data_IF_435481791720
#
_entry.id   IF_435481791720
#
_cell.length_a   1.000
_cell.length_b   1.000
_cell.length_c   1.000
_cell.angle_alpha   90.00
_cell.angle_beta   90.00
_cell.angle_gamma   90.00
#
_symmetry.space_group_name_H-M   'P 1'
#
loop_
_entity.id
_entity.type
_entity.pdbx_description
1 polymer ?
#
# COMPACT_ATOMS: atom_id res chain seq x y z
N UNK A 1 -11.85 12.08 14.43
CA UNK A 1 -13.06 10.96 15.27
C UNK A 1 -13.18 11.46 16.35
N UNK A 2 -13.93 11.77 16.82
CA UNK A 2 -14.08 12.65 18.38
C UNK A 2 -14.14 11.19 18.98
N UNK A 3 -13.85 11.35 20.07
CA UNK A 3 -13.66 9.77 20.87
C UNK A 3 -15.02 9.92 21.53
N UNK A 4 -16.11 10.10 21.83
CA UNK A 4 -17.18 10.18 21.78
C UNK A 4 -18.31 9.55 20.70
N UNK A 5 -17.67 9.35 19.59
CA UNK A 5 -18.45 8.91 18.65
C UNK A 5 -17.98 7.38 18.58
N UNK A 6 -16.76 6.93 18.81
CA UNK A 6 -16.64 5.65 18.84
C UNK A 6 -16.98 4.94 20.07
N UNK A 7 -16.79 5.37 21.35
CA UNK A 7 -17.59 5.16 22.22
C UNK A 7 -18.64 4.78 22.38
N UNK A 8 -20.02 5.60 21.80
CA UNK A 8 -21.06 5.69 21.14
C UNK A 8 -21.85 4.20 20.49
N UNK A 9 -20.82 4.11 19.28
CA UNK A 9 -20.48 3.04 18.45
C UNK A 9 -20.57 1.77 19.03
N UNK A 10 -19.50 1.42 19.80
CA UNK A 10 -19.12 0.56 20.33
C UNK A 10 -20.46 -0.02 21.69
N UNK A 11 -21.08 1.21 22.69
CA UNK A 11 -22.13 0.68 23.23
C UNK A 11 -23.29 0.40 22.86
N UNK A 12 -23.82 0.71 21.41
CA UNK A 12 -24.83 0.57 20.91
C UNK A 12 -24.46 -0.85 20.55
N UNK A 13 -23.53 -1.22 19.73
CA UNK A 13 -23.21 -2.76 19.24
C UNK A 13 -22.97 -3.66 20.48
N UNK A 14 -22.67 -3.14 21.56
CA UNK A 14 -22.42 -4.56 22.29
C UNK A 14 -23.79 -4.30 23.49
N UNK A 15 -24.57 -3.32 23.57
CA UNK A 15 -26.05 -3.52 24.53
C UNK A 15 -26.66 -4.23 23.30
N UNK A 16 -26.74 -4.35 21.51
CA UNK A 16 -27.59 -5.35 21.05
C UNK A 16 -26.55 -6.71 21.11
N UNK A 17 -25.53 -6.81 21.43
CA UNK A 17 -24.88 -8.30 21.20
C UNK A 17 -25.07 -9.13 22.71
N UNK A 18 -24.40 -7.89 23.05
CA UNK A 18 -23.94 -8.81 24.56
C UNK A 18 -25.33 -9.83 25.25
N UNK A 19 -26.95 -9.81 25.05
CA UNK A 19 -28.06 -10.51 25.98
C UNK A 19 -27.63 -11.57 25.48
N UNK A 20 -27.60 -11.82 23.88
CA UNK A 20 -27.37 -13.32 23.07
C UNK A 20 -26.33 -13.76 23.36
N UNK A 21 -24.93 -12.68 23.54
CA UNK A 21 -23.77 -13.35 23.31
C UNK A 21 -23.69 -13.95 24.78
N UNK A 22 -23.96 -13.82 25.83
CA UNK A 22 -24.04 -14.69 27.01
C UNK A 22 -24.30 -15.56 27.22
N UNK A 23 -25.55 -15.70 26.67
CA UNK A 23 -26.26 -17.55 26.40
C UNK A 23 -25.57 -18.56 25.64
N UNK A 24 -24.23 -17.65 25.09
CA UNK A 24 -24.09 -18.85 23.68
C UNK A 24 -22.79 -19.09 24.82
N UNK A 25 -23.01 -20.77 24.45
CA UNK A 25 -21.94 -21.77 25.12
C UNK A 25 -20.73 -21.91 24.05
N UNK A 26 -20.58 -22.12 22.91
CA UNK A 26 -19.54 -22.50 21.87
C UNK A 26 -20.02 -21.69 20.13
N UNK A 27 -18.87 -21.20 19.69
CA UNK A 27 -18.85 -20.33 18.53
C UNK A 27 -19.16 -19.32 19.09
N UNK A 28 -18.92 -18.76 20.01
CA UNK A 28 -19.22 -16.96 20.61
C UNK A 28 -18.77 -16.21 19.55
N UNK A 29 -17.56 -16.45 18.90
CA UNK A 29 -17.02 -15.66 18.43
C UNK A 29 -17.52 -15.22 16.72
N UNK A 30 -18.00 -16.61 16.21
CA UNK A 30 -18.09 -16.81 15.04
C UNK A 30 -19.93 -16.75 14.75
N UNK A 31 -20.64 -16.67 15.98
CA UNK A 31 -22.07 -16.10 16.00
C UNK A 31 -22.26 -14.68 16.24
N UNK A 32 -20.91 -13.84 16.81
CA UNK A 32 -20.77 -12.31 16.65
C UNK A 32 -20.57 -11.88 15.62
N UNK A 33 -19.80 -12.40 14.72
CA UNK A 33 -19.59 -12.38 13.62
C UNK A 33 -20.27 -12.27 12.47
N UNK A 34 -21.19 -13.31 12.60
CA UNK A 34 -22.57 -13.25 11.97
C UNK A 34 -23.54 -12.65 12.30
N UNK A 35 -23.31 -11.79 13.35
CA UNK A 35 -24.89 -10.98 13.95
C UNK A 35 -24.11 -9.45 13.63
N UNK A 36 -22.89 -9.18 13.53
CA UNK A 36 -22.18 -8.04 12.80
C UNK A 36 -22.41 -7.56 11.36
N UNK A 37 -22.50 -9.22 10.68
CA UNK A 37 -22.94 -9.35 9.21
C UNK A 37 -24.23 -9.22 9.02
N UNK A 38 -25.28 -9.25 10.03
CA UNK A 38 -26.55 -9.66 9.82
C UNK A 38 -27.12 -10.71 9.13
N UNK A 39 -25.89 -11.64 9.51
CA UNK A 39 -26.38 -12.84 8.69
C UNK A 39 -26.85 -14.29 9.32
N UNK A 40 -27.63 -14.01 10.65
CA UNK A 40 -28.02 -14.80 11.64
C UNK A 40 -29.21 -15.56 10.47
N UNK A 41 -30.46 -15.15 10.09
CA UNK A 41 -31.17 -15.55 9.76
C UNK A 41 -31.25 -15.68 8.18
N UNK A 42 -30.30 -15.59 7.64
CA UNK A 42 -29.94 -15.53 6.37
C UNK A 42 -29.71 -16.99 6.03
N UNK A 43 -30.24 -17.49 5.07
CA UNK A 43 -30.08 -18.87 4.55
C UNK A 43 -28.82 -19.08 3.89
N UNK A 44 -28.19 -17.81 3.42
CA UNK A 44 -26.67 -18.10 2.88
C UNK A 44 -25.58 -17.22 3.62
N UNK A 45 -24.99 -17.49 4.34
CA UNK A 45 -24.07 -16.70 5.71
C UNK A 45 -22.29 -17.02 4.83
N UNK A 46 -22.88 -15.66 3.45
CA UNK A 46 -21.89 -16.22 2.30
C UNK A 46 -20.17 -15.24 3.24
N UNK A 47 -20.80 -14.21 3.96
CA UNK A 47 -19.40 -13.07 4.37
C UNK A 47 -18.78 -13.55 5.67
N UNK A 48 -20.42 -14.14 6.54
CA UNK A 48 -19.20 -15.36 8.05
C UNK A 48 -18.84 -16.29 7.53
N UNK A 49 -18.92 -17.24 6.45
CA UNK A 49 -18.45 -18.34 6.12
C UNK A 49 -16.90 -18.21 5.47
N UNK A 50 -17.03 -17.12 4.50
CA UNK A 50 -15.61 -16.73 3.84
C UNK A 50 -14.76 -15.96 4.69
N UNK A 51 -15.47 -15.31 5.81
CA UNK A 51 -14.15 -14.70 6.33
C UNK A 51 -13.66 -15.49 8.00
N UNK A 52 -14.71 -16.53 8.92
CA UNK A 52 -14.65 -17.34 9.59
C UNK A 52 -13.48 -18.24 9.08
N UNK A 53 -13.51 -19.29 7.61
CA UNK A 53 -12.93 -20.20 6.72
C UNK A 53 -11.25 -19.61 6.83
N UNK A 54 -10.95 -18.21 6.41
CA UNK A 54 -10.21 -17.84 6.46
C UNK A 54 -9.36 -17.88 7.57
N UNK A 55 -9.52 -17.66 8.66
CA UNK A 55 -9.25 -17.59 9.66
C UNK A 55 -9.19 -18.88 10.92
N UNK A 56 -9.57 -19.67 10.48
CA UNK A 56 -9.88 -20.97 11.28
C UNK A 56 -11.25 -20.77 12.44
N UNK A 57 -11.68 -19.97 12.33
CA UNK A 57 -13.24 -19.57 13.36
C UNK A 57 -13.90 -20.52 13.08
N UNK A 58 -14.74 -21.39 14.07
CA UNK A 58 -15.69 -22.67 13.69
C UNK A 58 -17.21 -22.36 14.84
N UNK A 59 -18.25 -22.22 14.23
CA UNK A 59 -19.26 -22.25 15.30
C UNK A 59 -19.10 -23.58 16.41
N UNK A 60 -18.21 -24.27 16.60
CA UNK A 60 -18.21 -25.50 17.48
C UNK A 60 -17.09 -24.63 18.24
N UNK A 61 -16.59 -23.97 17.72
CA UNK A 61 -15.36 -23.68 19.23
C UNK A 61 -15.70 -23.26 20.64
N UNK A 62 -14.64 -23.58 21.44
CA UNK A 62 -15.26 -22.94 22.92
C UNK A 62 -14.38 -21.62 23.10
N UNK A 63 -15.25 -20.97 23.92
CA UNK A 63 -14.39 -19.08 24.09
C UNK A 63 -13.12 -19.32 24.50
N UNK A 64 -11.96 -20.57 25.00
CA UNK A 64 -10.67 -20.23 24.96
C UNK A 64 -10.26 -20.34 23.62
N UNK A 65 -10.43 -20.98 22.80
CA UNK A 65 -10.17 -21.57 21.25
C UNK A 65 -10.64 -19.82 20.11
N UNK A 66 -11.69 -19.13 20.48
CA UNK A 66 -12.34 -17.60 19.91
C UNK A 66 -11.31 -16.73 20.30
N UNK A 67 -10.72 -16.90 22.10
CA UNK A 67 -9.88 -16.15 22.67
C UNK A 67 -8.63 -16.36 22.03
N UNK A 68 -7.87 -17.59 21.82
CA UNK A 68 -6.46 -17.45 21.37
C UNK A 68 -6.39 -16.93 19.92
N UNK A 69 -7.37 -17.29 19.15
CA UNK A 69 -7.48 -16.77 17.45
C UNK A 69 -7.75 -15.33 17.63
N UNK A 70 -8.09 -14.57 18.82
CA UNK A 70 -7.91 -13.02 18.75
C UNK A 70 -6.89 -12.40 19.12
N UNK A 71 -6.02 -13.24 20.42
CA UNK A 71 -4.65 -13.22 20.83
C UNK A 71 -3.74 -13.09 19.26
N UNK A 72 -3.39 -14.14 18.82
CA UNK A 72 -2.50 -14.57 17.50
C UNK A 72 -3.06 -13.33 16.35
N UNK A 73 -4.09 -13.02 16.13
CA UNK A 73 -4.36 -11.50 15.33
C UNK A 73 -3.88 -10.27 16.24
N UNK A 74 -3.59 -10.11 17.52
CA UNK A 74 -3.08 -9.10 17.69
C UNK A 74 -1.50 -9.15 17.58
N UNK A 75 -1.36 -10.35 17.50
CA UNK A 75 0.49 -10.33 17.50
C UNK A 75 0.48 -10.22 15.73
N UNK A 76 0.03 -10.51 14.98
CA UNK A 76 -0.08 -10.46 13.49
C UNK A 76 0.07 -8.85 13.41
N UNK A 77 -0.97 -8.09 13.76
CA UNK A 77 -0.88 -6.60 13.83
C UNK A 77 0.14 -5.88 14.39
N UNK A 78 0.31 -6.18 15.92
CA UNK A 78 1.52 -5.20 16.38
C UNK A 78 2.59 -5.65 15.53
N UNK A 79 3.05 -6.32 14.62
CA UNK A 79 4.23 -6.48 14.15
C UNK A 79 4.20 -5.81 12.74
N UNK A 80 3.56 -5.47 12.43
CA UNK A 80 3.20 -5.15 10.39
C UNK A 80 2.61 -3.52 10.53
N UNK A 81 2.49 -2.58 11.61
CA UNK A 81 1.82 -1.57 11.25
C UNK A 81 2.43 -0.50 12.45
N UNK A 82 2.95 0.65 12.25
CA UNK A 82 2.81 1.70 13.17
C UNK A 82 1.55 2.99 13.25
N UNK A 83 0.52 2.68 12.62
CA UNK A 83 -0.88 3.25 12.98
C UNK A 83 -1.28 2.83 13.99
N UNK A 84 -0.84 1.92 15.42
CA UNK A 84 -1.66 0.54 16.36
C UNK A 84 -0.75 0.94 17.41
N UNK A 85 -0.26 2.03 17.43
CA UNK A 85 0.73 2.54 18.75
C UNK A 85 -0.21 2.91 19.78
N UNK A 86 -1.98 2.54 19.56
CA UNK A 86 -2.58 3.02 20.90
C UNK A 86 -3.61 1.40 21.41
N UNK A 87 -3.43 0.67 19.71
CA UNK A 87 -3.93 -0.56 20.65
C UNK A 87 -2.84 -1.50 21.53
N UNK A 88 -1.39 -0.52 22.40
CA UNK A 88 -0.71 -1.52 23.16
C UNK A 88 -1.00 -0.70 24.50
N UNK A 89 -2.81 -0.03 24.43
CA UNK A 89 -3.63 0.43 25.64
C UNK A 89 -4.50 -0.58 25.61
N UNK A 90 -4.88 -1.35 24.75
CA UNK A 90 -5.91 -2.66 24.65
C UNK A 90 -5.29 -3.71 25.15
N UNK A 91 -4.02 -3.89 25.08
CA UNK A 91 -3.10 -5.01 25.65
C UNK A 91 -3.35 -5.16 26.64
N UNK A 92 -3.70 -4.45 27.86
CA UNK A 92 -3.67 -4.48 29.10
C UNK A 92 -5.05 -5.15 29.41
N UNK A 93 -5.96 -5.12 28.22
CA UNK A 93 -7.45 -5.96 28.28
C UNK A 93 -7.12 -7.41 28.56
N UNK A 94 -6.11 -7.99 27.34
CA UNK A 94 -5.80 -8.92 26.86
C UNK A 94 -5.11 -9.52 28.41
N UNK A 95 -3.95 -8.84 28.73
CA UNK A 95 -3.14 -9.47 29.90
C UNK A 95 -3.82 -9.01 31.18
N UNK A 96 -5.17 -8.20 31.29
CA UNK A 96 -6.11 -8.43 32.60
C UNK A 96 -6.73 -9.40 32.53
N UNK A 97 -7.25 -10.39 31.49
CA UNK A 97 -7.72 -11.92 31.38
C UNK A 97 -6.77 -12.47 32.15
N UNK A 98 -5.94 -13.16 31.92
CA UNK A 98 -4.56 -14.06 32.70
C UNK A 98 -4.21 -13.50 34.00
N UNK A 99 -4.67 -11.81 34.35
CA UNK A 99 -4.27 -11.35 35.81
C UNK A 99 -5.67 -11.67 36.42
N UNK A 100 -7.00 -12.44 35.85
CA UNK A 100 -8.28 -12.57 36.61
C UNK A 100 -8.12 -13.29 37.55
N UNK A 101 -7.11 -13.71 37.99
CA UNK A 101 -7.43 -14.81 39.10
C UNK A 101 -8.46 -14.83 40.58
N UNK A 102 -8.53 -13.15 40.98
CA UNK A 102 -8.83 -12.85 42.36
C UNK A 102 -10.42 -12.51 42.21
N UNK A 103 -11.18 -12.58 40.75
CA UNK A 103 -12.23 -11.91 40.19
C UNK A 103 -13.48 -12.70 40.78
N UNK A 104 -14.81 -11.81 40.97
CA UNK A 104 -15.47 -12.98 40.60
C UNK A 104 -15.87 -13.78 39.13
N UNK A 105 -16.64 -14.96 39.37
CA UNK A 105 -16.30 -15.55 37.89
C UNK A 105 -17.51 -14.63 37.03
N UNK A 106 -18.74 -14.59 37.69
CA UNK A 106 -19.16 -13.16 36.33
C UNK A 106 -18.58 -12.40 35.82
N UNK A 107 -17.53 -11.77 36.88
CA UNK A 107 -17.17 -10.43 36.07
C UNK A 107 -15.62 -10.77 35.01
N UNK A 108 -15.40 -11.88 35.20
CA UNK A 108 -14.66 -12.63 34.05
C UNK A 108 -15.09 -12.87 33.09
N UNK A 109 -16.36 -13.56 32.85
CA UNK A 109 -16.92 -14.01 31.96
C UNK A 109 -17.69 -12.47 31.15
N UNK A 110 -17.84 -11.86 31.55
CA UNK A 110 -18.27 -10.21 30.89
C UNK A 110 -17.45 -9.83 30.65
N UNK A 111 -16.16 -9.81 30.86
CA UNK A 111 -15.03 -9.65 30.46
C UNK A 111 -14.11 -10.62 29.04
N UNK A 112 -14.66 -11.26 29.22
CA UNK A 112 -14.11 -12.31 28.06
C UNK A 112 -14.83 -12.24 26.97
N UNK A 113 -16.40 -11.93 26.91
CA UNK A 113 -17.34 -11.80 26.03
C UNK A 113 -16.96 -10.33 25.45
N UNK A 114 -17.13 -9.55 25.90
CA UNK A 114 -16.46 -7.72 25.72
C UNK A 114 -15.26 -7.98 25.27
N UNK A 115 -14.52 -8.85 25.20
CA UNK A 115 -12.98 -8.82 24.56
C UNK A 115 -13.90 -9.47 22.92
N UNK A 116 -14.23 -10.47 22.92
CA UNK A 116 -14.94 -11.40 21.88
C UNK A 116 -15.64 -10.82 21.09
N UNK A 117 -16.42 -9.43 21.17
CA UNK A 117 -17.52 -8.56 20.86
C UNK A 117 -16.51 -7.50 19.89
N UNK A 118 -15.24 -6.92 20.83
CA UNK A 118 -14.50 -6.18 19.94
C UNK A 118 -13.21 -6.61 19.26
N UNK A 119 -12.64 -8.25 19.28
CA UNK A 119 -12.24 -8.74 18.45
C UNK A 119 -12.75 -8.86 16.96
N UNK A 120 -14.16 -9.33 17.17
CA UNK A 120 -15.42 -9.41 16.41
C UNK A 120 -15.43 -8.05 15.16
N UNK A 121 -15.71 -7.23 16.00
CA UNK A 121 -15.95 -6.09 15.16
C UNK A 121 -14.60 -5.29 14.28
N UNK A 122 -13.91 -5.90 14.64
CA UNK A 122 -12.21 -5.15 14.21
C UNK A 122 -12.05 -6.49 12.70
N UNK A 123 -12.74 -7.58 13.04
CA UNK A 123 -11.86 -8.86 12.61
C UNK A 123 -13.26 -8.61 10.57
N UNK A 124 -14.58 -8.20 11.60
CA UNK A 124 -15.35 -7.99 10.24
C UNK A 124 -14.89 -5.90 9.47
N UNK A 125 -14.50 -5.18 10.34
CA UNK A 125 -13.91 -4.22 10.24
C UNK A 125 -12.48 -4.12 9.12
N UNK A 126 -11.82 -4.95 9.08
CA UNK A 126 -10.48 -5.70 8.67
C UNK A 126 -11.06 -6.21 7.09
N UNK A 127 -11.94 -7.33 7.28
CA UNK A 127 -13.02 -7.71 6.39
C UNK A 127 -13.31 -6.92 5.15
N UNK A 128 -13.75 -5.92 5.07
CA UNK A 128 -14.60 -4.74 4.20
C UNK A 128 -13.27 -4.03 3.51
N UNK A 129 -12.32 -3.63 4.98
CA UNK A 129 -10.75 -2.76 4.11
C UNK A 129 -10.42 -3.66 2.87
N UNK A 130 -10.26 -4.96 3.57
CA UNK A 130 -9.94 -6.15 2.49
C UNK A 130 -10.37 -6.24 0.98
N UNK A 131 -11.94 -6.42 1.13
CA UNK A 131 -12.54 -6.29 -0.10
C UNK A 131 -12.76 -5.10 -0.57
N UNK A 132 -12.34 -3.49 -0.22
CA UNK A 132 -12.12 -2.32 -0.72
C UNK A 132 -10.90 -2.60 -1.45
N UNK A 133 -9.91 -3.05 -0.86
CA UNK A 133 -8.57 -2.85 -1.54
C UNK A 133 -8.52 -4.02 -2.84
N UNK A 134 -9.08 -5.46 -2.90
CA UNK A 134 -9.17 -6.02 -3.64
C UNK A 134 -10.19 -5.60 -5.03
N UNK A 135 -11.01 -4.56 -4.45
CA UNK A 135 -11.83 -3.90 -5.69
C UNK A 135 -11.29 -3.07 -6.24
N UNK A 136 -10.58 -2.47 -5.59
CA UNK A 136 -9.85 -1.03 -6.25
C UNK A 136 -8.66 -2.02 -7.26
N UNK A 137 -8.08 -3.23 -6.33
CA UNK A 137 -7.00 -4.05 -8.06
C UNK A 137 -7.69 -4.38 -8.66
N UNK A 138 -8.79 -4.84 -8.45
CA UNK A 138 -9.61 -5.93 -9.54
C UNK A 138 -10.16 -4.46 -10.72
N UNK A 139 -10.67 -3.33 -10.30
CA UNK A 139 -10.70 -2.19 -11.13
C UNK A 139 -9.33 -1.97 -11.83
N UNK A 140 -8.39 -2.29 -11.47
CA UNK A 140 -7.00 -1.53 -11.78
C UNK A 140 -6.87 -3.12 -13.18
N UNK A 141 -6.69 -4.24 -12.57
CA UNK A 141 -6.76 -5.01 -13.94
C UNK A 141 -7.62 -4.98 -14.98
N UNK A 142 -9.03 -4.79 -14.50
CA UNK A 142 -10.08 -4.71 -15.43
C UNK A 142 -9.97 -3.65 -16.44
N UNK A 143 -9.41 -2.45 -15.65
CA UNK A 143 -9.07 -1.19 -16.87
C UNK A 143 -7.21 -1.98 -17.55
N UNK A 144 -6.53 -2.41 -17.01
CA UNK A 144 -5.26 -2.94 -17.84
C UNK A 144 -6.31 -4.20 -18.46
N UNK A 145 -7.11 -4.95 -18.35
CA UNK A 145 -7.83 -5.78 -19.44
C UNK A 145 -8.80 -5.21 -20.31
N UNK A 146 -9.31 -4.06 -20.16
CA UNK A 146 -10.01 -3.45 -20.81
C UNK A 146 -9.02 -2.90 -22.11
N UNK A 147 -8.13 -2.27 -21.63
CA UNK A 147 -6.60 -1.93 -22.57
C UNK A 147 -6.16 -3.12 -23.45
N UNK A 148 -6.46 -4.26 -23.06
CA UNK A 148 -5.63 -5.68 -23.68
C UNK A 148 -6.72 -6.27 -24.62
N UNK A 149 -8.07 -6.30 -24.20
CA UNK A 149 -9.00 -6.75 -25.49
C UNK A 149 -9.55 -5.48 -26.69
N UNK A 150 -8.86 -4.77 -26.63
CA UNK A 150 -8.45 -3.64 -27.60
C UNK A 150 -7.40 -3.52 -28.35
N UNK A 151 -7.30 -4.24 -27.94
CA UNK A 151 -5.53 -5.12 -29.14
C UNK A 151 -6.06 -6.05 -30.69
N UNK A 152 -6.15 -5.31 -31.53
CA UNK A 152 -5.90 -5.26 -32.79
C UNK A 152 -4.95 -4.39 -33.20
N UNK A 153 -3.88 -4.74 -34.44
CA UNK A 153 -2.73 -5.86 -34.08
C UNK A 153 -1.74 -4.81 -34.19
N UNK A 154 -0.46 -5.70 -33.05
CA UNK A 154 0.69 -4.85 -32.96
C UNK A 154 1.45 -3.30 -33.08
N UNK A 155 0.58 -2.16 -32.58
CA UNK A 155 1.48 -1.07 -32.61
C UNK A 155 2.84 -1.03 -32.15
N UNK A 156 3.29 -0.31 -33.14
CA UNK A 156 4.84 -0.27 -32.63
C UNK A 156 5.57 0.07 -31.07
N UNK A 157 6.10 -0.46 -30.59
CA UNK A 157 6.42 -0.06 -29.31
C UNK A 157 6.79 1.34 -29.26
N UNK A 158 6.31 2.51 -28.42
CA UNK A 158 6.94 3.58 -28.91
C UNK A 158 7.45 3.73 -27.47
N UNK A 159 8.91 3.92 -27.74
CA UNK A 159 10.25 4.91 -26.89
C UNK A 159 9.55 5.98 -26.43
N UNK A 160 9.98 6.15 -25.49
CA UNK A 160 10.19 7.27 -24.26
C UNK A 160 11.63 7.49 -23.47
N UNK A 161 11.87 9.01 -23.59
CA UNK A 161 13.08 9.42 -23.05
C UNK A 161 12.74 10.32 -21.59
N UNK A 162 13.17 9.48 -20.32
CA UNK A 162 13.52 9.69 -19.27
C UNK A 162 14.59 11.03 -19.13
N UNK A 163 14.38 12.37 -18.68
CA UNK A 163 15.49 13.05 -18.46
C UNK A 163 14.97 13.27 -16.66
N UNK A 164 16.18 13.26 -16.10
CA UNK A 164 16.43 13.74 -14.45
C UNK A 164 17.79 15.00 -14.30
N UNK A 165 17.65 15.67 -13.12
CA UNK A 165 18.67 16.34 -12.90
C UNK A 165 19.17 15.80 -11.43
N UNK A 166 19.84 14.79 -11.16
CA UNK A 166 20.53 14.28 -10.11
C UNK A 166 21.94 15.30 -9.88
N UNK A 167 22.55 15.23 -8.48
CA UNK A 167 23.73 15.65 -7.55
C UNK A 167 24.99 14.68 -8.89
N UNK A 168 25.70 15.47 -8.67
CA UNK A 168 27.19 15.18 -9.62
C UNK A 168 27.88 13.64 -8.77
N UNK A 169 27.84 13.63 -7.25
CA UNK A 169 28.32 12.90 -6.67
C UNK A 169 27.14 11.02 -7.16
N UNK A 170 25.74 11.54 -7.44
CA UNK A 170 25.15 10.34 -8.09
C UNK A 170 25.17 9.65 -9.25
N UNK A 171 25.53 10.87 -10.04
CA UNK A 171 25.95 10.46 -11.70
C UNK A 171 27.40 9.99 -11.92
N UNK A 172 28.15 10.14 -10.93
CA UNK A 172 29.74 9.86 -11.62
C UNK A 172 30.03 8.73 -11.91
N UNK A 173 29.09 7.31 -11.10
CA UNK A 173 29.10 5.99 -11.12
C UNK A 173 28.57 5.81 -12.99
N UNK A 174 28.33 6.69 -13.41
CA UNK A 174 27.27 6.19 -14.72
C UNK A 174 27.70 7.06 -15.69
N UNK A 175 28.03 5.89 -17.17
CA UNK A 175 28.80 6.42 -18.46
C UNK A 175 27.56 6.15 -19.55
N UNK A 176 27.94 7.32 -20.50
CA UNK A 176 26.84 7.40 -21.45
C UNK A 176 26.78 6.32 -22.36
N UNK A 177 26.02 5.68 -23.23
CA UNK A 177 25.92 4.60 -23.84
C UNK A 177 25.67 2.89 -22.46
N UNK A 178 25.56 3.61 -21.41
CA UNK A 178 25.61 2.19 -21.01
C UNK A 178 24.47 1.69 -20.67
N UNK A 179 24.26 0.23 -20.31
CA UNK A 179 22.61 -0.31 -20.13
C UNK A 179 22.31 0.49 -18.23
N UNK A 180 21.34 0.25 -18.36
CA UNK A 180 20.84 0.40 -16.92
C UNK A 180 19.98 -0.49 -16.38
N UNK A 181 19.80 -1.14 -14.93
CA UNK A 181 18.99 -1.85 -14.45
C UNK A 181 17.89 -1.47 -13.95
N UNK A 182 16.51 -1.66 -14.03
CA UNK A 182 15.52 -1.12 -13.21
C UNK A 182 15.61 -0.42 -11.72
N UNK A 183 16.65 -0.73 -10.89
CA UNK A 183 17.29 -0.71 -9.68
C UNK A 183 18.22 0.63 -10.00
N UNK A 184 18.80 0.71 -10.82
CA UNK A 184 19.81 2.30 -11.15
C UNK A 184 19.01 2.96 -11.90
N UNK A 185 17.73 3.05 -12.62
CA UNK A 185 16.95 3.76 -12.85
C UNK A 185 16.27 4.47 -11.55
N UNK A 186 16.28 3.72 -10.75
CA UNK A 186 14.78 4.13 -9.35
C UNK A 186 16.05 5.11 -8.54
N UNK A 187 17.11 4.75 -8.48
CA UNK A 187 17.86 5.29 -7.51
C UNK A 187 18.07 6.48 -7.77
N UNK A 188 18.44 6.52 -9.10
CA UNK A 188 18.67 8.09 -10.07
C UNK A 188 17.46 8.62 -9.81
N UNK A 189 16.30 8.78 -10.15
CA UNK A 189 14.58 8.82 -9.69
C UNK A 189 14.59 9.55 -8.19
N UNK A 190 15.23 8.29 -7.26
CA UNK A 190 14.97 8.64 -5.55
C UNK A 190 16.32 10.07 -5.22
N UNK A 191 16.81 10.20 -6.01
CA UNK A 191 17.47 11.03 -5.74
C UNK A 191 17.87 12.54 -7.23
N UNK A 192 16.53 12.24 -7.24
CA UNK A 192 16.48 14.10 -8.53
C UNK A 192 15.63 14.98 -8.26
N UNK A 193 16.66 15.46 -8.54
CA UNK A 193 15.72 17.42 -8.10
C UNK A 193 14.53 17.88 -8.90
N UNK A 194 14.28 17.36 -10.33
CA UNK A 194 13.93 17.23 -11.28
C UNK A 194 14.32 16.56 -12.33
N UNK A 195 12.75 16.64 -12.71
CA UNK A 195 12.17 15.35 -13.82
C UNK A 195 10.97 15.63 -15.59
N UNK A 196 11.56 14.90 -16.27
CA UNK A 196 10.81 15.03 -17.70
C UNK A 196 10.90 13.73 -18.02
N UNK A 197 9.90 13.08 -18.50
CA UNK A 197 8.98 11.72 -19.21
C UNK A 197 8.88 12.32 -20.74
N UNK A 198 8.67 12.16 -21.55
CA UNK A 198 8.02 12.87 -22.97
C UNK A 198 8.86 11.78 -24.00
N UNK A 199 7.83 11.89 -25.33
CA UNK A 199 8.55 11.33 -26.89
C UNK A 199 9.99 12.01 -27.40
N UNK A 200 10.91 11.72 -28.04
CA UNK A 200 11.72 11.98 -28.66
C UNK A 200 11.20 13.35 -29.16
N UNK A 201 10.16 13.95 -29.98
CA UNK A 201 10.09 15.32 -30.29
C UNK A 201 9.78 16.22 -29.57
N UNK A 202 9.16 15.85 -28.24
CA UNK A 202 9.26 16.66 -26.64
C UNK A 202 10.29 17.24 -26.32
N UNK A 203 11.34 15.83 -25.80
CA UNK A 203 12.13 16.62 -25.48
C UNK A 203 13.38 17.21 -26.07
N UNK A 204 13.75 16.75 -27.03
CA UNK A 204 14.60 17.45 -28.12
C UNK A 204 14.60 18.94 -27.63
N UNK A 205 13.64 19.38 -28.02
CA UNK A 205 13.27 21.00 -28.36
C UNK A 205 13.96 21.57 -26.62
N UNK A 206 13.06 20.89 -26.01
CA UNK A 206 13.31 21.45 -24.45
C UNK A 206 15.24 21.30 -23.83
N UNK A 207 15.55 20.07 -24.22
CA UNK A 207 16.87 19.67 -23.97
C UNK A 207 18.09 20.90 -25.14
N UNK A 208 17.58 21.22 -26.12
CA UNK A 208 18.27 22.32 -26.48
C UNK A 208 18.09 24.01 -26.08
N UNK A 209 17.12 24.23 -25.06
CA UNK A 209 17.25 25.36 -24.43
C UNK A 209 17.91 25.50 -22.86
N UNK A 210 18.36 23.90 -22.71
CA UNK A 210 19.12 23.73 -21.45
C UNK A 210 20.89 24.22 -22.04
N UNK A 211 21.32 24.80 -20.99
CA UNK A 211 22.55 25.50 -20.97
C UNK A 211 23.63 23.58 -19.87
N UNK A 212 23.94 23.16 -21.06
CA UNK A 212 24.57 21.80 -20.59
C UNK A 212 26.17 21.73 -21.12
N UNK A 213 26.97 21.15 -20.40
CA UNK A 213 28.73 21.02 -20.37
C UNK A 213 29.06 20.04 -20.20
N UNK A 214 29.82 19.09 -21.33
CA UNK A 214 30.57 17.77 -21.30
C UNK A 214 31.48 17.81 -20.80
N UNK A 215 31.54 18.23 -19.28
CA UNK A 215 32.42 18.38 -18.48
C UNK A 215 32.80 16.86 -17.81
N UNK A 216 33.90 16.71 -16.90
CA UNK A 216 34.23 15.41 -16.01
C UNK A 216 33.40 15.70 -14.55
N UNK A 217 32.45 14.73 -14.15
CA UNK A 217 31.47 14.66 -13.14
C UNK A 217 32.41 14.11 -11.81
N UNK A 218 32.64 15.23 -11.30
CA UNK A 218 33.62 15.11 -10.14
C UNK A 218 32.52 13.85 -9.29
N UNK A 219 33.30 13.57 -8.10
CA UNK A 219 32.78 12.33 -7.20
C UNK A 219 32.29 13.38 -6.20
N UNK A 220 33.20 13.94 -5.43
CA UNK A 220 32.47 15.28 -4.40
C UNK A 220 31.73 16.23 -4.62
N UNK A 221 31.73 16.66 -6.09
CA UNK A 221 30.50 17.68 -6.88
C UNK A 221 29.33 17.71 -6.17
N UNK A 222 28.79 18.67 -5.91
CA UNK A 222 27.38 18.88 -5.48
C UNK A 222 26.78 19.72 -6.49
N UNK A 223 27.53 19.79 -8.03
CA UNK A 223 26.96 20.23 -9.18
C UNK A 223 25.95 19.32 -9.84
N UNK A 224 24.54 20.13 -10.11
CA UNK A 224 23.70 19.40 -10.81
C UNK A 224 23.97 19.03 -12.17
N UNK A 225 23.78 17.79 -12.69
CA UNK A 225 24.17 16.96 -13.57
C UNK A 225 22.29 16.37 -14.28
N UNK A 226 22.93 16.67 -15.75
CA UNK A 226 21.45 16.04 -16.56
C UNK A 226 22.03 14.72 -17.13
N UNK A 227 20.66 13.62 -16.92
CA UNK A 227 20.73 12.82 -17.52
C UNK A 227 19.34 12.59 -18.14
N UNK A 228 19.80 11.97 -18.87
CA UNK A 228 18.92 11.48 -20.20
C UNK A 228 18.71 9.99 -20.51
N UNK A 229 17.80 9.30 -20.49
CA UNK A 229 17.80 7.84 -20.10
C UNK A 229 16.39 7.40 -21.04
N UNK A 230 17.16 6.23 -22.11
CA UNK A 230 15.71 6.18 -23.24
C UNK A 230 15.42 4.81 -22.57
N UNK A 231 14.02 4.85 -22.76
CA UNK A 231 13.38 3.79 -22.67
C UNK A 231 12.52 3.11 -23.77
N UNK A 232 13.50 1.80 -24.19
CA UNK A 232 13.02 1.24 -25.48
C UNK A 232 11.88 0.56 -25.86
N UNK A 233 11.03 0.61 -24.91
CA UNK A 233 9.78 -0.25 -24.84
C UNK A 233 8.76 -0.03 -23.99
N UNK A 234 7.42 -0.17 -24.01
CA UNK A 234 6.31 -0.18 -23.25
C UNK A 234 6.61 1.70 -22.01
N UNK A 235 6.95 2.25 -22.78
CA UNK A 235 7.17 3.33 -22.25
C UNK A 235 6.08 4.40 -22.26
N UNK A 236 4.79 3.63 -22.93
CA UNK A 236 3.69 5.18 -22.76
C UNK A 236 2.82 4.97 -21.45
N UNK A 237 3.00 4.56 -20.46
CA UNK A 237 2.66 5.28 -19.81
C UNK A 237 3.33 5.89 -18.73
N UNK A 238 4.51 6.11 -19.01
CA UNK A 238 5.59 7.40 -18.48
C UNK A 238 5.60 8.55 -19.07
N UNK A 239 5.05 8.81 -20.14
CA UNK A 239 4.70 9.93 -20.80
C UNK A 239 4.22 10.72 -19.89
N UNK A 240 4.37 12.29 -19.69
CA UNK A 240 3.16 13.26 -19.12
C UNK A 240 3.56 12.59 -17.80
N UNK A 241 3.81 11.72 -16.96
CA UNK A 241 3.78 11.71 -15.69
C UNK A 241 4.44 12.79 -14.95
N UNK A 242 3.36 13.88 -13.69
CA UNK A 242 4.05 14.79 -12.77
C UNK A 242 4.67 14.37 -11.87
N UNK A 243 4.48 13.21 -11.58
CA UNK A 243 5.00 12.72 -9.73
C UNK A 243 5.60 11.65 -9.84
N UNK A 244 6.92 11.40 -9.39
CA UNK A 244 7.53 10.44 -8.91
C UNK A 244 7.67 9.21 -8.43
N UNK A 245 6.47 9.30 -7.67
CA UNK A 245 5.79 8.19 -6.76
C UNK A 245 5.07 7.09 -8.20
N UNK A 246 4.11 7.93 -9.32
CA UNK A 246 3.91 7.26 -10.06
C UNK A 246 4.84 6.65 -11.23
N UNK A 247 5.85 7.61 -11.50
CA UNK A 247 7.08 7.04 -12.67
C UNK A 247 7.70 5.83 -11.69
N UNK A 248 7.75 6.27 -11.05
CA UNK A 248 8.68 4.78 -10.01
C UNK A 248 7.71 3.87 -9.97
N UNK A 249 6.64 3.59 -9.59
CA UNK A 249 5.82 2.92 -10.25
C UNK A 249 5.56 1.96 -11.23
N UNK A 250 5.04 2.54 -12.08
CA UNK A 250 5.07 2.43 -13.84
C UNK A 250 6.19 2.34 -14.37
N UNK A 251 7.59 2.13 -13.93
CA UNK A 251 8.64 1.72 -14.36
C UNK A 251 8.56 0.22 -14.95
N UNK A 252 8.25 0.16 -17.05
CA UNK A 252 8.60 -1.06 -17.39
C UNK A 252 9.82 -2.59 -16.37
N UNK A 253 9.36 -3.28 -16.19
CA UNK A 253 10.21 -4.40 -15.60
C UNK A 253 10.98 -5.03 -16.66
N UNK A 254 10.43 -5.04 -18.06
CA UNK A 254 11.21 -5.78 -19.08
C UNK A 254 11.31 -5.05 -19.70
N UNK A 255 11.63 -3.83 -19.91
CA UNK A 255 12.06 -2.90 -20.97
C UNK A 255 13.92 -2.56 -20.60
N UNK A 256 14.45 -2.22 -21.41
CA UNK A 256 15.94 -1.82 -21.69
C UNK A 256 15.74 -0.38 -21.25
N UNK A 257 17.01 -0.19 -20.12
CA UNK A 257 17.06 1.23 -20.18
C UNK A 257 18.60 1.58 -20.79
N UNK A 258 18.59 2.89 -21.62
CA UNK A 258 20.13 3.42 -22.20
C UNK A 258 20.26 4.46 -21.81
N UNK A 259 21.60 4.64 -20.73
CA UNK A 259 21.70 6.00 -20.73
C UNK A 259 22.11 6.66 -22.16
N UNK A 260 21.60 7.85 -22.64
CA UNK A 260 21.69 8.19 -23.91
C UNK A 260 22.78 9.55 -23.57
N UNK A 261 22.83 10.00 -22.11
CA UNK A 261 23.43 11.53 -21.92
C UNK A 261 23.63 11.89 -20.87
N UNK A 262 24.45 11.97 -20.21
CA UNK A 262 25.16 12.48 -18.67
C UNK A 262 26.31 13.85 -19.06
N UNK A 263 25.51 15.03 -18.44
CA UNK A 263 26.04 16.74 -18.94
C UNK A 263 26.22 17.63 -17.46
N UNK A 264 27.00 18.10 -17.33
CA UNK A 264 26.87 18.83 -16.28
C UNK A 264 26.17 19.84 -16.56
N UNK A 265 25.49 20.44 -15.41
CA UNK A 265 24.34 21.98 -15.83
C UNK A 265 24.67 23.02 -15.08
N UNK A 266 25.01 23.70 -16.53
CA UNK A 266 25.81 25.30 -15.93
C UNK A 266 24.42 26.32 -15.31
N UNK A 267 23.65 26.51 -15.92
CA UNK A 267 22.29 26.76 -15.20
C UNK A 267 20.85 26.20 -15.14
N UNK A 268 20.28 26.46 -14.24
CA UNK A 268 18.25 26.48 -14.17
C UNK A 268 17.71 26.91 -15.62
N UNK A 269 18.31 27.60 -16.54
CA UNK A 269 17.29 28.02 -17.38
C UNK A 269 16.90 26.95 -18.36
N UNK A 270 15.55 26.46 -18.84
CA UNK A 270 15.03 25.45 -19.25
C UNK A 270 14.33 24.66 -18.79
N UNK A 271 14.45 24.69 -17.48
CA UNK A 271 13.98 24.00 -16.72
C UNK A 271 12.09 23.79 -16.67
N UNK A 272 11.63 24.88 -17.10
CA UNK A 272 10.23 25.41 -17.03
C UNK A 272 9.25 24.29 -17.40
N UNK A 273 9.54 23.59 -17.99
CA UNK A 273 8.97 22.06 -18.68
C UNK A 273 9.33 20.81 -17.95
N UNK A 274 9.82 20.97 -16.82
CA UNK A 274 10.02 19.73 -16.42
C UNK A 274 9.69 19.93 -14.65
N UNK A 275 8.92 18.88 -14.15
CA UNK A 275 8.47 18.90 -13.25
C UNK A 275 9.55 18.97 -11.68
N UNK A 276 9.06 19.61 -11.10
CA UNK A 276 9.84 19.96 -9.68
C UNK A 276 9.74 19.07 -8.70
N UNK A 277 10.77 18.53 -8.03
CA UNK A 277 10.55 17.12 -6.50
C UNK A 277 10.38 18.41 -5.45
#
# INVERSE_FOLDING_TARGET
MDKNTFENIYNQIYDEIYPQAKTIKRGLLYKTIQIIFNEEESKTQNNTLVLCNSIGIKSSDNREHDYKTLEGLVEVIENEHPFIRDWKKLRPIADNISRMTNKPEEEKEMQEIKWIIVGACVLVGLYFCAQYIKKIQSRKSELKLAEQENKSPSYPSIPADLCLVVPGKIACDFRAGSSLSVKDVTYLIDNTSYFLCGRLEEIDPIEKKLTLADEYVSPDSEQKVYIRINISSNAQDLVNKKTIYILKRDLPTMASFTLKKIACLRSLRGFEAFNRI
#
